data_IF_544970611069
#
_entry.id   IF_544970611069
#
_cell.length_a   1.000
_cell.length_b   1.000
_cell.length_c   1.000
_cell.angle_alpha   90.00
_cell.angle_beta   90.00
_cell.angle_gamma   90.00
#
_symmetry.space_group_name_H-M   'P 1'
#
loop_
_entity.id
_entity.type
_entity.pdbx_description
1 polymer ?
#
# COMPACT_ATOMS: atom_id res chain seq x y z
N UNK A 1 13.29 -14.37 -17.72
CA UNK A 1 12.74 -13.62 -17.83
C UNK A 1 11.10 -13.59 -17.18
N UNK A 2 10.81 -13.30 -16.39
CA UNK A 2 9.64 -13.19 -15.75
C UNK A 2 8.57 -12.88 -17.06
N UNK A 3 7.36 -13.61 -17.09
CA UNK A 3 6.31 -12.66 -18.15
C UNK A 3 5.97 -11.28 -18.50
N UNK A 4 5.93 -10.38 -19.24
CA UNK A 4 5.18 -8.71 -18.66
C UNK A 4 3.49 -8.89 -18.77
N UNK A 5 3.38 -8.42 -17.22
CA UNK A 5 1.66 -7.97 -16.77
C UNK A 5 1.67 -7.45 -16.41
N UNK A 6 0.61 -6.38 -16.58
CA UNK A 6 -0.07 -5.24 -16.42
C UNK A 6 -1.36 -5.26 -15.53
N UNK A 7 -1.24 -5.61 -14.35
CA UNK A 7 -2.10 -5.91 -13.40
C UNK A 7 -2.75 -4.77 -12.63
N UNK A 8 -3.80 -4.73 -11.83
CA UNK A 8 -4.26 -3.63 -10.73
C UNK A 8 -3.93 -4.47 -9.61
N UNK A 9 -3.74 -4.01 -8.12
CA UNK A 9 -3.94 -4.18 -6.86
C UNK A 9 -5.18 -3.62 -6.47
N UNK A 10 -6.13 -4.39 -6.41
CA UNK A 10 -7.71 -3.92 -6.44
C UNK A 10 -8.01 -3.31 -5.42
N UNK A 11 -8.94 -2.58 -5.00
CA UNK A 11 -8.98 -1.54 -3.71
C UNK A 11 -10.37 -2.15 -3.32
N UNK A 12 -11.19 -3.24 -4.35
CA UNK A 12 -12.13 -4.22 -3.55
C UNK A 12 -11.99 -5.33 -2.87
N UNK A 13 -10.24 -5.70 -3.08
CA UNK A 13 -9.51 -6.59 -2.33
C UNK A 13 -8.62 -6.08 -1.21
N UNK A 14 -8.01 -5.08 -1.64
CA UNK A 14 -7.17 -4.82 -0.24
C UNK A 14 -7.53 -3.05 -0.07
N UNK A 15 -7.27 -2.87 0.97
CA UNK A 15 -6.76 -1.29 1.47
C UNK A 15 -6.36 -0.28 0.65
N UNK A 16 -7.24 0.88 0.79
CA UNK A 16 -5.94 1.27 -0.13
C UNK A 16 -4.18 1.87 0.82
N UNK A 17 -4.10 1.66 2.28
CA UNK A 17 -3.38 1.50 3.02
C UNK A 17 -2.01 0.24 2.51
N UNK A 18 -2.82 -0.77 2.40
CA UNK A 18 -2.28 -2.22 2.37
C UNK A 18 -1.12 -2.36 0.67
N UNK A 19 -2.16 -1.38 -0.34
CA UNK A 19 -1.67 -1.09 -1.41
C UNK A 19 -0.46 -0.14 -1.44
N UNK A 20 -0.52 1.04 -0.84
CA UNK A 20 0.32 1.83 -0.38
C UNK A 20 1.82 1.07 0.22
N UNK A 21 1.44 0.59 1.54
CA UNK A 21 2.24 -0.35 1.68
C UNK A 21 3.28 -1.60 0.77
N UNK A 22 2.53 -1.86 0.11
CA UNK A 22 2.76 -2.81 -0.45
C UNK A 22 4.14 -2.44 -2.39
N UNK A 23 3.49 -1.00 -2.40
CA UNK A 23 4.08 -0.18 -3.27
C UNK A 23 5.97 -0.07 -2.62
N UNK A 24 5.58 0.34 -1.74
CA UNK A 24 6.52 0.94 -0.44
C UNK A 24 7.89 -0.62 -0.51
N UNK A 25 7.42 -1.09 -0.58
CA UNK A 25 7.89 -2.94 -0.07
C UNK A 25 8.94 -3.15 -1.27
N UNK A 26 7.94 -3.15 -2.05
CA UNK A 26 9.08 -3.12 -3.97
C UNK A 26 10.09 -2.39 -4.09
N UNK A 27 10.27 -1.49 -3.28
CA UNK A 27 11.13 -0.52 -3.73
C UNK A 27 12.56 -1.46 -2.67
N UNK A 28 11.83 -2.17 -1.65
CA UNK A 28 13.90 -2.65 -1.54
C UNK A 28 13.41 -4.47 -1.14
N UNK A 29 12.04 -5.25 -2.02
CA UNK A 29 12.20 -6.75 -2.02
C UNK A 29 12.01 -7.12 -3.64
N UNK A 30 13.04 -8.18 -4.03
CA UNK A 30 12.83 -9.10 -4.59
C UNK A 30 11.40 -9.20 -5.45
N UNK A 31 10.57 -9.75 -4.65
CA UNK A 31 9.12 -9.77 -4.65
C UNK A 31 7.98 -9.67 -5.54
N UNK A 32 7.20 -10.14 -6.32
CA UNK A 32 6.59 -9.42 -6.86
C UNK A 32 5.27 -8.24 -6.52
N UNK A 33 4.57 -7.23 -6.55
CA UNK A 33 3.70 -6.83 -6.15
C UNK A 33 2.56 -7.59 -5.64
N UNK A 34 1.94 -8.78 -6.10
CA UNK A 34 0.95 -9.58 -5.60
C UNK A 34 1.17 -10.36 -4.71
N UNK A 35 2.82 -11.37 -4.23
CA UNK A 35 3.42 -12.08 -3.32
C UNK A 35 3.47 -10.91 -2.04
N UNK A 36 3.94 -9.88 -2.51
CA UNK A 36 4.31 -8.83 -1.33
C UNK A 36 2.45 -8.46 -0.46
N UNK A 37 1.86 -8.13 -1.30
CA UNK A 37 0.29 -8.12 -1.11
C UNK A 37 -0.37 -9.08 -0.27
N UNK A 38 0.35 -10.44 -0.39
CA UNK A 38 -0.91 -11.79 -0.26
C UNK A 38 -0.22 -11.34 1.27
N UNK A 39 1.54 -10.88 1.57
CA UNK A 39 1.87 -11.69 2.91
C UNK A 39 1.61 -10.05 3.75
N UNK A 40 0.50 -9.43 3.16
CA UNK A 40 0.25 -8.02 4.61
C UNK A 40 -1.10 -8.35 4.83
N UNK A 41 -1.62 -8.40 6.07
CA UNK A 41 -2.73 -7.39 6.50
C UNK A 41 -2.75 -6.35 6.90
N UNK A 42 -4.06 -5.78 7.10
CA UNK A 42 -4.48 -4.68 7.48
C UNK A 42 -3.49 -4.42 8.72
N UNK A 43 -3.31 -5.14 9.91
CA UNK A 43 -2.95 -4.71 11.11
C UNK A 43 -1.12 -4.38 10.54
N UNK A 44 -0.41 -5.87 9.65
CA UNK A 44 0.93 -5.22 9.32
C UNK A 44 1.17 -3.90 8.80
N UNK A 45 -0.34 -3.67 8.22
CA UNK A 45 0.28 -2.45 7.30
C UNK A 45 0.26 -1.14 8.12
N UNK A 46 -0.93 -1.04 9.14
CA UNK A 46 -1.08 0.03 9.98
C UNK A 46 0.57 -0.02 10.78
N UNK A 47 1.05 -1.13 11.63
CA UNK A 47 2.40 -1.03 11.79
C UNK A 47 3.34 -0.63 10.77
N UNK A 48 3.32 -1.18 10.27
CA UNK A 48 4.48 -0.53 8.80
C UNK A 48 4.34 1.09 8.93
N UNK A 49 2.99 1.51 8.38
CA UNK A 49 2.50 3.17 8.00
C UNK A 49 3.11 4.01 9.74
N UNK A 50 2.84 3.38 10.65
CA UNK A 50 2.63 4.06 11.59
C UNK A 50 4.48 4.43 11.98
N UNK A 51 5.26 3.19 11.55
CA UNK A 51 6.41 2.86 11.79
C UNK A 51 7.17 4.16 10.81
N UNK A 52 6.88 3.99 9.74
CA UNK A 52 8.09 4.42 8.43
C UNK A 52 7.40 5.47 7.91
N UNK A 53 6.20 5.84 7.90
CA UNK A 53 5.48 6.91 7.03
C UNK A 53 5.19 8.02 8.67
N UNK A 54 4.39 7.98 9.48
CA UNK A 54 4.10 8.84 10.49
C UNK A 54 5.99 9.25 11.49
N UNK A 55 5.92 7.91 11.89
CA UNK A 55 7.70 8.38 12.92
C UNK A 55 8.60 8.80 11.51
N UNK A 56 9.03 8.09 10.72
CA UNK A 56 10.46 8.14 10.20
C UNK A 56 10.25 9.30 9.25
N UNK A 57 9.11 9.87 8.38
CA UNK A 57 8.34 10.60 7.81
C UNK A 57 8.87 10.47 6.12
N UNK A 58 8.63 9.09 5.68
CA UNK A 58 8.63 8.92 4.52
C UNK A 58 6.73 8.50 3.77
N UNK A 59 6.65 10.11 3.99
CA UNK A 59 5.56 10.77 3.72
C UNK A 59 4.65 9.86 2.06
N UNK A 60 6.05 10.30 1.17
CA UNK A 60 5.61 9.76 -0.36
C UNK A 60 4.51 8.33 -0.31
N UNK A 61 5.10 7.25 0.96
CA UNK A 61 4.34 5.57 0.69
C UNK A 61 2.76 6.58 0.87
N UNK A 62 2.44 7.70 1.77
CA UNK A 62 0.91 7.43 1.82
C UNK A 62 0.12 8.39 0.56
N UNK A 63 1.22 8.73 -0.52
CA UNK A 63 0.70 9.10 -1.78
C UNK A 63 0.22 8.42 -2.84
N UNK A 64 -0.23 6.98 -2.30
CA UNK A 64 -0.78 6.07 -3.28
C UNK A 64 -1.49 5.43 -2.92
N UNK A 65 -2.41 6.11 -1.75
CA UNK A 65 -3.45 5.42 -0.67
C UNK A 65 -4.62 6.73 -1.25
N UNK A 66 -5.71 6.51 -1.92
CA UNK A 66 -6.92 7.42 -1.88
C UNK A 66 -8.24 7.15 -1.52
N UNK A 67 -8.74 7.97 -1.43
CA UNK A 67 -9.73 8.25 -0.12
C UNK A 67 -10.78 8.95 -1.05
N UNK A 68 -11.56 8.20 -1.34
CA UNK A 68 -13.03 9.36 -1.29
C UNK A 68 -14.02 9.51 -0.13
N UNK A 69 -14.14 11.01 0.29
CA UNK A 69 -14.74 11.40 1.18
C UNK A 69 -15.91 12.68 0.69
N UNK A 70 -17.03 12.71 1.26
CA UNK A 70 -17.82 13.28 1.42
C UNK A 70 -18.45 13.75 2.34
N UNK A 71 -18.70 15.31 2.78
CA UNK A 71 -19.00 15.87 4.00
C UNK A 71 -19.84 17.20 3.76
N UNK A 72 -21.31 17.14 4.55
CA UNK A 72 -21.82 17.91 4.60
C UNK A 72 -22.40 18.60 5.82
N UNK A 73 -23.15 19.59 5.45
CA UNK A 73 -23.31 20.63 6.93
C UNK A 73 -22.37 20.52 7.91
N UNK A 74 -21.09 20.43 8.09
CA UNK A 74 -20.03 21.23 9.04
C UNK A 74 -19.62 22.36 8.68
#
# INVERSE_FOLDING_TARGET
>A
MPERQIYLLSPKDLSPETIAVAFAKTSRSPESFREIAEGLSEESSAKFHEKWVVGYGHASVAEHAILHVAIENV
#
